data_IF_912055668489
#
_entry.id   IF_912055668489
#
_cell.length_a   1.000
_cell.length_b   1.000
_cell.length_c   1.000
_cell.angle_alpha   90.00
_cell.angle_beta   90.00
_cell.angle_gamma   90.00
#
_symmetry.space_group_name_H-M   'P 1'
#
loop_
_entity.id
_entity.type
_entity.pdbx_description
1 polymer ?
#
# COMPACT_ATOMS: atom_id res chain seq x y z
N UNK A 1 2.94 15.89 -3.09
CA UNK A 1 2.03 15.18 -3.76
C UNK A 1 1.12 16.49 -4.05
N UNK A 2 1.34 17.40 -2.95
CA UNK A 2 0.64 19.06 -2.83
C UNK A 2 0.88 19.81 -4.05
N UNK A 3 2.68 19.34 -3.87
CA UNK A 3 3.54 20.45 -5.10
C UNK A 3 3.60 19.98 -6.28
N UNK A 4 3.36 18.68 -6.61
CA UNK A 4 2.56 18.19 -8.09
C UNK A 4 1.68 19.12 -8.60
N UNK A 5 0.54 19.01 -7.52
CA UNK A 5 -0.57 19.38 -7.81
C UNK A 5 -0.36 21.03 -8.41
N UNK A 6 0.10 21.70 -7.03
CA UNK A 6 0.44 23.17 -7.26
C UNK A 6 1.26 23.43 -8.88
N UNK A 7 1.71 22.72 -9.26
CA UNK A 7 3.10 22.60 -10.21
C UNK A 7 1.89 22.39 -11.58
N UNK A 8 0.47 21.82 -11.38
CA UNK A 8 -0.41 21.82 -12.57
C UNK A 8 -0.37 20.03 -12.91
N UNK A 9 0.36 19.45 -12.31
CA UNK A 9 -0.46 17.93 -12.60
C UNK A 9 -2.03 18.00 -12.29
N UNK A 10 -2.66 17.75 -13.38
CA UNK A 10 -4.29 17.21 -13.34
C UNK A 10 -4.87 16.21 -13.23
N UNK A 11 -3.84 15.28 -12.83
CA UNK A 11 -4.18 14.07 -12.95
C UNK A 11 -2.96 12.56 -11.97
N UNK A 12 -3.44 12.38 -11.24
CA UNK A 12 -2.30 11.32 -10.09
C UNK A 12 -2.81 10.42 -9.54
N UNK A 13 -2.36 8.99 -10.62
CA UNK A 13 -2.70 7.81 -10.08
C UNK A 13 -1.59 7.81 -8.05
N UNK A 14 -1.66 6.54 -7.24
CA UNK A 14 -1.27 6.54 -6.30
C UNK A 14 -1.34 5.64 -6.11
N UNK A 15 0.08 4.75 -5.84
CA UNK A 15 -0.44 3.13 -5.94
C UNK A 15 -0.61 3.15 -3.96
N UNK A 16 -0.79 2.08 -3.55
CA UNK A 16 -0.83 1.68 -2.10
C UNK A 16 0.32 0.50 -2.28
N UNK A 17 1.06 -0.05 -0.84
CA UNK A 17 1.65 -0.40 -0.96
C UNK A 17 1.13 -2.02 -0.66
N UNK A 18 1.99 -2.61 -1.96
CA UNK A 18 1.71 -4.00 -2.21
C UNK A 18 1.67 -5.09 -0.89
N UNK A 19 0.97 -6.43 -0.64
CA UNK A 19 1.34 -7.00 1.02
C UNK A 19 2.49 -7.67 0.54
N UNK A 20 3.49 -6.70 1.83
CA UNK A 20 5.15 -6.76 1.32
C UNK A 20 5.34 -8.56 2.28
N UNK A 21 4.18 -8.73 3.32
CA UNK A 21 4.51 -10.10 3.97
C UNK A 21 5.18 -11.03 3.12
N UNK A 22 4.30 -10.74 1.63
CA UNK A 22 4.18 -12.46 0.71
C UNK A 22 5.52 -12.14 -0.01
N UNK A 23 6.49 -10.76 -0.07
CA UNK A 23 7.49 -10.61 -0.80
C UNK A 23 8.47 -11.77 -0.48
N UNK A 24 9.25 -12.33 -1.71
CA UNK A 24 10.49 -12.88 -1.47
C UNK A 24 11.42 -12.28 -0.61
N UNK A 25 11.78 -11.09 -0.69
CA UNK A 25 12.85 -10.41 -0.57
C UNK A 25 12.38 -9.73 0.90
N UNK A 26 11.53 -9.94 1.21
CA UNK A 26 11.09 -9.72 2.94
C UNK A 26 11.11 -11.24 3.82
N UNK A 27 10.17 -11.68 2.83
CA UNK A 27 10.34 -13.10 3.29
C UNK A 27 11.70 -13.92 4.09
N UNK A 28 12.83 -13.97 3.08
CA UNK A 28 14.26 -13.98 3.33
C UNK A 28 15.04 -12.81 4.11
N UNK A 29 14.50 -11.99 4.22
CA UNK A 29 15.58 -10.61 5.05
C UNK A 29 14.49 -10.98 6.53
N UNK A 30 13.56 -10.89 6.84
CA UNK A 30 12.90 -11.32 8.09
C UNK A 30 12.90 -13.17 8.75
N UNK A 31 13.00 -13.65 7.78
CA UNK A 31 12.84 -15.16 8.23
C UNK A 31 12.97 -15.56 9.71
N UNK A 32 12.09 -15.95 10.31
CA UNK A 32 12.05 -16.81 11.44
C UNK A 32 11.71 -18.53 11.59
N UNK A 33 12.08 -18.99 12.71
CA UNK A 33 11.36 -20.43 13.13
C UNK A 33 10.51 -20.33 13.76
N UNK A 34 9.52 -18.79 14.14
CA UNK A 34 7.98 -18.59 14.70
C UNK A 34 6.91 -18.74 13.36
N UNK A 35 6.58 -19.88 13.55
CA UNK A 35 5.52 -20.30 12.44
C UNK A 35 4.33 -19.51 12.75
N UNK A 36 4.12 -19.00 13.83
CA UNK A 36 2.93 -18.23 14.59
C UNK A 36 3.00 -17.04 13.97
N UNK A 37 4.36 -15.96 12.85
CA UNK A 37 4.61 -15.30 12.45
C UNK A 37 3.59 -15.23 11.04
N UNK A 38 3.51 -15.88 10.70
CA UNK A 38 3.34 -16.39 9.31
C UNK A 38 1.61 -16.51 8.64
N UNK A 39 0.98 -16.33 8.14
CA UNK A 39 -0.29 -16.28 7.58
C UNK A 39 -0.24 -18.43 6.99
N UNK A 40 -1.63 -18.41 6.99
CA UNK A 40 -1.79 -19.90 6.00
C UNK A 40 -1.23 -19.47 4.47
N UNK A 41 -1.03 -18.66 3.88
CA UNK A 41 -0.22 -18.31 2.98
C UNK A 41 1.20 -18.31 2.70
N UNK A 42 1.64 -18.20 3.81
CA UNK A 42 3.06 -18.49 4.42
C UNK A 42 3.60 -16.61 3.91
N UNK A 43 2.92 -15.86 4.22
CA UNK A 43 3.45 -14.52 4.33
C UNK A 43 3.57 -13.78 5.52
N UNK A 44 4.77 -12.43 5.81
CA UNK A 44 4.81 -12.31 7.33
C UNK A 44 2.90 -11.18 7.78
N UNK A 45 2.54 -11.77 9.16
CA UNK A 45 1.54 -11.03 9.16
C UNK A 45 1.76 -9.39 9.59
N UNK A 46 2.79 -9.71 10.16
CA UNK A 46 3.29 -8.24 10.61
C UNK A 46 3.53 -7.15 9.70
N UNK A 47 4.05 -7.42 8.86
CA UNK A 47 4.49 -6.93 7.67
C UNK A 47 2.99 -6.68 6.50
N UNK A 48 2.06 -7.65 6.61
CA UNK A 48 0.93 -6.79 5.92
C UNK A 48 0.12 -6.37 6.61
N UNK A 49 -0.40 -6.32 7.71
CA UNK A 49 -0.41 -5.19 9.01
C UNK A 49 -0.10 -4.15 9.01
N UNK A 50 1.47 -3.71 8.77
CA UNK A 50 2.05 -2.56 8.32
C UNK A 50 1.66 -1.85 7.08
N UNK A 51 1.36 -2.87 5.74
CA UNK A 51 0.84 -2.30 5.10
C UNK A 51 -0.63 -2.01 4.84
N UNK A 52 -1.35 -2.51 5.10
CA UNK A 52 -2.49 -2.01 5.88
C UNK A 52 -2.75 -0.74 6.07
N UNK A 53 -2.24 -0.90 7.64
CA UNK A 53 -2.12 0.55 8.34
C UNK A 53 -1.52 1.46 7.36
N UNK A 54 -0.81 1.72 6.86
CA UNK A 54 0.13 2.49 6.02
C UNK A 54 -0.91 2.64 4.91
N UNK A 55 -1.50 1.61 4.05
CA UNK A 55 -2.80 2.41 3.07
C UNK A 55 -3.41 3.02 3.25
N UNK A 56 -3.80 2.50 4.29
CA UNK A 56 -5.23 3.23 5.50
C UNK A 56 -5.24 4.84 5.72
N UNK A 57 -3.80 5.22 6.19
CA UNK A 57 -3.62 6.51 6.33
C UNK A 57 -3.50 7.29 4.73
N UNK A 58 -2.93 6.63 3.82
CA UNK A 58 -2.87 6.99 2.80
C UNK A 58 -4.02 7.41 2.19
N UNK A 59 -4.94 6.57 2.24
CA UNK A 59 -5.88 7.08 1.64
C UNK A 59 -6.52 8.26 2.34
N UNK A 60 -6.87 8.46 3.86
CA UNK A 60 -7.07 8.99 4.31
C UNK A 60 -6.80 10.46 3.84
N UNK A 61 -5.16 10.40 3.75
CA UNK A 61 -4.46 11.89 3.02
C UNK A 61 -4.95 12.00 1.75
N UNK A 62 -4.96 11.03 1.01
CA UNK A 62 -5.60 11.30 -0.22
C UNK A 62 -6.79 11.94 -0.61
N UNK A 63 -8.19 11.62 0.72
CA UNK A 63 -9.03 12.24 0.56
C UNK A 63 -9.02 13.65 1.62
N UNK A 64 -8.39 14.20 1.92
CA UNK A 64 -7.71 15.68 2.35
C UNK A 64 -7.03 16.26 1.27
N UNK A 65 -6.54 15.70 -0.04
CA UNK A 65 -5.68 16.52 -1.04
C UNK A 65 -6.94 16.50 -1.91
N UNK A 66 -7.96 15.71 -1.91
CA UNK A 66 -8.71 16.16 -2.95
C UNK A 66 -9.96 17.08 -2.53
N UNK A 67 -9.86 17.12 -1.37
CA UNK A 67 -10.60 17.98 -0.91
C UNK A 67 -10.05 19.64 -1.05
N UNK A 68 -8.84 19.59 -1.06
CA UNK A 68 -7.97 21.22 -0.92
C UNK A 68 -7.75 21.13 -2.61
N UNK A 69 -7.58 20.75 -3.68
CA UNK A 69 -7.73 20.05 -4.89
C UNK A 69 -8.98 20.07 -5.57
N UNK A 70 -9.87 21.01 -5.77
CA UNK A 70 -11.08 20.00 -6.23
C UNK A 70 -10.99 19.89 -8.22
N UNK A 71 -9.74 20.38 -8.54
CA UNK A 71 -9.06 20.63 -10.10
C UNK A 71 -8.29 19.32 -10.55
N UNK A 72 -7.97 19.01 -9.20
CA UNK A 72 -7.00 17.55 -9.72
C UNK A 72 -7.94 15.78 -9.14
N UNK A 73 -7.56 15.41 -10.24
CA UNK A 73 -8.30 13.98 -10.41
C UNK A 73 -7.15 13.19 -9.44
N UNK A 74 -7.23 12.74 -8.22
CA UNK A 74 -6.29 11.89 -7.25
C UNK A 74 -7.04 10.55 -7.51
N UNK A 75 -6.57 9.67 -7.84
CA UNK A 75 -7.25 8.15 -8.03
C UNK A 75 -5.80 7.12 -7.21
N UNK A 76 -6.45 6.56 -6.15
CA UNK A 76 -5.73 5.42 -5.42
C UNK A 76 -5.53 4.34 -6.48
N UNK A 77 -4.44 3.66 -6.37
CA UNK A 77 -4.28 2.29 -6.63
C UNK A 77 -4.38 1.15 -6.33
N UNK A 78 -5.19 0.56 -5.67
CA UNK A 78 -5.01 -0.52 -4.98
C UNK A 78 -4.20 -2.02 -5.25
N UNK A 79 -3.01 -2.02 -5.13
CA UNK A 79 -2.11 -2.38 -5.47
C UNK A 79 -1.98 -3.64 -4.17
N UNK A 80 -2.55 -3.69 -3.16
CA UNK A 80 -2.55 -4.49 -1.89
C UNK A 80 -3.60 -5.15 -2.18
N UNK A 81 -4.81 -5.27 -2.39
CA UNK A 81 -5.39 -6.57 -3.25
C UNK A 81 -5.85 -6.96 -4.66
N UNK A 82 -4.73 -6.18 -5.95
CA UNK A 82 -4.20 -6.34 -6.95
C UNK A 82 -3.71 -7.10 -6.81
N UNK A 83 -2.49 -7.30 -6.06
CA UNK A 83 -1.30 -8.26 -5.94
C UNK A 83 -1.69 -9.65 -5.44
N UNK A 84 -2.59 -9.50 -4.02
CA UNK A 84 -2.92 -10.48 -3.27
C UNK A 84 -3.21 -12.04 -3.73
N UNK A 85 -3.80 -11.96 -4.87
CA UNK A 85 -4.00 -13.10 -5.61
C UNK A 85 -2.87 -13.98 -6.24
N UNK A 86 -1.33 -13.13 -6.53
CA UNK A 86 -0.38 -13.57 -7.25
C UNK A 86 0.26 -14.51 -6.25
N UNK A 87 -0.24 -14.32 -5.18
CA UNK A 87 0.62 -15.14 -3.31
C UNK A 87 0.10 -16.70 -3.27
N UNK A 88 -0.91 -16.69 -3.87
CA UNK A 88 -1.95 -17.66 -3.40
C UNK A 88 -1.85 -19.04 -4.28
#
# INVERSE_FOLDING_TARGET
MQELVDLGAHTLMVPGIFPMGCSATHLTKHETTDKNQYDSAGCLKWLNEFAEFYNQKLQHELDRLRGFHPHAIIIYADYYNAALPLYH
#
